data_IF_235960931856
#
_entry.id   IF_235960931856
#
_cell.length_a   1.000
_cell.length_b   1.000
_cell.length_c   1.000
_cell.angle_alpha   90.00
_cell.angle_beta   90.00
_cell.angle_gamma   90.00
#
_symmetry.space_group_name_H-M   'P 1'
#
loop_
_entity.id
_entity.type
_entity.pdbx_description
1 polymer ?
#
# COMPACT_ATOMS: atom_id res chain seq x y z
N UNK A 1 16.05 -9.81 -4.53
CA UNK A 1 15.07 -9.98 -3.73
C UNK A 1 14.12 -8.75 -3.29
N UNK A 2 13.44 -8.60 -3.39
CA UNK A 2 12.54 -7.54 -2.47
C UNK A 2 11.89 -7.98 -1.59
N UNK A 3 11.22 -7.15 -0.63
CA UNK A 3 10.45 -7.30 0.77
C UNK A 3 10.25 -6.02 1.34
N UNK A 4 8.31 -6.13 1.21
CA UNK A 4 8.04 -5.38 1.83
C UNK A 4 7.51 -5.34 3.29
N UNK A 5 7.73 -4.07 3.60
CA UNK A 5 8.37 -4.46 5.27
C UNK A 5 6.52 -3.32 5.75
N UNK A 6 6.06 -2.71 4.55
CA UNK A 6 5.30 -2.06 5.06
C UNK A 6 4.36 -1.57 3.71
N UNK A 7 3.03 -2.01 3.96
CA UNK A 7 1.95 -1.22 2.91
C UNK A 7 1.32 -0.44 3.42
N UNK A 8 1.25 1.08 2.73
CA UNK A 8 0.80 1.85 3.19
C UNK A 8 0.68 2.79 2.37
N UNK A 9 -0.57 3.67 2.23
CA UNK A 9 -0.57 4.92 1.07
C UNK A 9 -1.54 6.06 2.49
N UNK A 10 -1.75 6.87 1.54
CA UNK A 10 -2.29 8.45 2.17
C UNK A 10 -3.40 8.80 0.94
N UNK A 11 -4.50 8.59 1.30
CA UNK A 11 -5.64 9.21 -0.08
C UNK A 11 -5.30 10.71 -0.04
N UNK A 12 -4.80 10.93 -0.92
CA UNK A 12 -4.88 12.74 -0.75
C UNK A 12 -6.09 13.24 -0.94
N UNK A 13 -7.30 12.78 -1.51
CA UNK A 13 -9.06 13.36 -1.30
C UNK A 13 -9.28 13.52 -0.01
N UNK A 14 -9.35 12.20 0.79
CA UNK A 14 -9.74 12.74 2.30
C UNK A 14 -8.78 12.34 3.54
N UNK A 15 -7.65 12.72 2.82
CA UNK A 15 -6.42 12.62 3.88
C UNK A 15 -6.35 11.09 5.15
N UNK A 16 -7.05 10.49 4.39
CA UNK A 16 -6.90 9.22 5.48
C UNK A 16 -5.33 8.35 5.09
N UNK A 17 -4.64 8.00 6.22
CA UNK A 17 -3.42 7.12 5.48
C UNK A 17 -4.08 5.65 6.30
N UNK A 18 -4.33 4.57 5.25
CA UNK A 18 -4.79 3.23 5.45
C UNK A 18 -3.08 2.09 4.83
N UNK A 19 -3.51 1.22 6.01
CA UNK A 19 -2.63 -0.37 5.75
C UNK A 19 -3.37 -1.15 5.57
N UNK A 20 -2.48 -2.23 4.66
CA UNK A 20 -2.88 -3.46 4.19
C UNK A 20 -1.89 -4.26 5.22
N UNK A 21 -2.32 -5.29 6.18
CA UNK A 21 -1.41 -5.67 7.13
C UNK A 21 -1.52 -7.34 6.87
N UNK A 22 -1.97 -8.07 5.88
CA UNK A 22 -1.51 -9.39 5.33
C UNK A 22 -2.69 -9.31 3.76
N UNK A 23 -2.12 -10.82 3.38
CA UNK A 23 -2.45 -10.69 2.07
C UNK A 23 -3.70 -10.17 1.26
N UNK A 24 -4.69 -11.05 2.60
CA UNK A 24 -5.84 -11.19 1.90
C UNK A 24 -6.66 -9.81 2.88
N UNK A 25 -5.93 -8.91 3.03
CA UNK A 25 -6.98 -7.68 4.13
C UNK A 25 -6.93 -6.22 2.92
N UNK A 26 -8.31 -6.19 2.49
CA UNK A 26 -8.60 -4.89 1.52
C UNK A 26 -9.11 -3.78 1.99
N UNK A 27 -7.99 -2.80 1.96
CA UNK A 27 -8.71 -1.28 3.06
C UNK A 27 -8.96 -0.80 2.36
N UNK A 28 -10.33 -0.10 2.50
CA UNK A 28 -10.98 1.23 2.09
C UNK A 28 -9.76 2.70 3.14
N UNK A 29 -9.83 3.56 2.52
CA UNK A 29 -10.11 4.92 3.14
C UNK A 29 -11.53 5.06 3.45
N UNK A 30 -12.09 6.43 4.09
CA UNK A 30 -12.95 6.32 4.89
C UNK A 30 -13.97 6.99 3.58
N UNK A 31 -13.85 7.92 2.65
CA UNK A 31 -14.54 8.27 1.13
C UNK A 31 -14.35 7.32 0.39
N UNK A 32 -13.25 6.18 0.30
CA UNK A 32 -13.65 5.13 -0.03
C UNK A 32 -13.39 4.84 -2.27
N UNK A 33 -12.34 6.38 -2.26
CA UNK A 33 -11.76 6.04 -3.08
C UNK A 33 -10.55 5.31 -3.83
N UNK A 34 -9.72 5.50 -2.38
CA UNK A 34 -8.49 4.83 -2.74
C UNK A 34 -8.70 3.45 -1.66
N UNK A 35 -7.58 2.42 -2.43
CA UNK A 35 -7.88 1.41 -1.51
C UNK A 35 -6.29 0.47 -1.71
N UNK A 36 -6.10 -0.06 -0.66
CA UNK A 36 -4.80 -1.11 -0.58
C UNK A 36 -5.14 -2.65 -0.22
N UNK A 37 -4.48 -3.33 -1.00
CA UNK A 37 -4.53 -4.87 -0.70
C UNK A 37 -3.04 -5.69 -0.80
N UNK A 38 -2.84 -7.07 -0.39
CA UNK A 38 -1.75 -7.48 -0.73
C UNK A 38 -0.98 -7.58 0.65
N UNK A 39 -1.29 -7.24 1.78
CA UNK A 39 -0.31 -7.22 2.69
C UNK A 39 1.00 -7.09 2.85
N UNK A 40 2.07 -7.96 2.78
CA UNK A 40 3.67 -7.28 3.21
C UNK A 40 3.89 -8.68 1.32
N UNK A 41 3.32 -9.18 1.04
CA UNK A 41 3.40 -10.05 -0.16
C UNK A 41 3.15 -9.15 -1.70
N UNK A 42 2.49 -8.26 -2.06
CA UNK A 42 2.74 -7.42 -3.16
C UNK A 42 1.82 -6.14 -2.58
N UNK A 43 1.91 -5.23 -3.53
CA UNK A 43 1.23 -3.53 -3.45
C UNK A 43 0.47 -3.20 -4.27
N UNK A 44 -1.01 -3.83 -3.99
CA UNK A 44 -1.72 -3.61 -4.86
C UNK A 44 -3.03 -2.13 -4.49
N UNK A 45 -3.05 -1.35 -5.54
CA UNK A 45 -3.53 -0.38 -5.28
C UNK A 45 -5.39 0.26 -5.88
N UNK A 46 -5.90 0.69 -5.51
CA UNK A 46 -7.34 1.19 -6.15
C UNK A 46 -7.51 2.40 -6.00
N UNK A 47 -7.56 3.04 -6.75
CA UNK A 47 -7.82 4.62 -6.86
C UNK A 47 -7.94 5.28 -8.45
N UNK A 48 -8.73 6.43 -8.67
CA UNK A 48 -9.48 7.04 -9.73
C UNK A 48 -8.57 7.07 -10.25
N UNK A 49 -7.06 7.81 -9.95
CA UNK A 49 -5.64 8.01 -10.47
C UNK A 49 -4.69 7.94 -9.96
N UNK A 50 -3.60 8.11 -10.02
CA UNK A 50 -2.55 8.12 -9.88
C UNK A 50 -2.24 8.77 -8.31
N UNK A 51 -2.61 10.40 -8.74
CA UNK A 51 -2.62 11.70 -7.78
C UNK A 51 -3.29 11.22 -7.08
N UNK A 52 -3.97 10.37 -6.70
CA UNK A 52 -5.44 10.18 -5.87
C UNK A 52 -4.78 9.66 -4.62
N UNK A 53 -4.17 9.07 -4.51
CA UNK A 53 -2.63 8.41 -3.26
C UNK A 53 -1.57 8.94 -3.07
N UNK A 54 -0.87 9.05 -2.16
CA UNK A 54 0.56 9.37 -1.78
C UNK A 54 1.32 7.95 -1.08
N UNK A 55 1.96 6.80 -2.11
CA UNK A 55 2.78 6.07 -1.60
C UNK A 55 3.59 5.92 0.12
N UNK A 56 3.14 5.56 0.61
CA UNK A 56 3.97 5.30 1.86
C UNK A 56 4.61 4.06 2.36
N UNK A 57 4.73 2.93 1.36
CA UNK A 57 5.10 1.73 1.74
C UNK A 57 6.40 1.97 1.40
N UNK A 58 7.04 0.96 2.83
CA UNK A 58 8.82 0.68 2.70
C UNK A 58 8.71 -0.59 2.03
N UNK A 59 9.45 -0.65 1.14
CA UNK A 59 10.15 -1.91 0.33
C UNK A 59 12.11 -1.69 0.67
N UNK A 60 12.31 -3.21 0.75
CA UNK A 60 13.63 -3.06 1.03
C UNK A 60 14.34 -4.29 -0.36
N UNK A 61 15.26 -4.09 -0.20
CA UNK A 61 15.69 -4.77 -1.47
C UNK A 61 17.04 -5.80 -0.38
N UNK A 62 16.51 -7.37 -0.14
CA UNK A 62 17.51 -8.09 0.36
C UNK A 62 18.52 -8.53 -0.60
N UNK A 63 19.95 -8.14 -0.43
CA UNK A 63 20.83 -9.30 -1.33
C UNK A 63 20.83 -10.44 -0.37
N UNK A 64 20.60 -11.25 -1.29
CA UNK A 64 21.28 -13.06 -0.91
C UNK A 64 23.18 -12.99 -0.83
N UNK A 65 23.65 -13.08 0.20
CA UNK A 65 24.81 -13.52 0.52
C UNK A 65 25.21 -14.82 0.54
N UNK A 66 26.00 -15.04 -1.04
CA UNK A 66 25.88 -17.13 -0.81
C UNK A 66 27.06 -16.85 -0.03
#
# INVERSE_FOLDING_TARGET
MKKILLNKVKCNICGEEIESKSTHHFVFCKCKNVGVDGGLDYLKRTAPTRESFTELSIVTDIEEED
#
